data_IF_609589638055
#
_entry.id   IF_609589638055
#
_cell.length_a   1.000
_cell.length_b   1.000
_cell.length_c   1.000
_cell.angle_alpha   90.00
_cell.angle_beta   90.00
_cell.angle_gamma   90.00
#
_symmetry.space_group_name_H-M   'P 1'
#
loop_
_entity.id
_entity.type
_entity.pdbx_description
1 polymer ?
#
# COMPACT_ATOMS: atom_id res chain seq x y z
N UNK A 1 -15.48 6.07 -2.00
CA UNK A 1 -14.44 5.93 -1.30
C UNK A 1 -14.61 4.15 -0.39
N UNK A 2 -15.40 4.13 0.33
CA UNK A 2 -16.21 2.60 1.00
C UNK A 2 -15.80 1.77 0.32
N UNK A 3 -15.50 1.53 -1.43
CA UNK A 3 -15.19 0.16 -1.68
C UNK A 3 -13.74 -0.18 -1.87
N UNK A 4 -13.05 1.07 -1.88
CA UNK A 4 -11.37 1.08 -1.71
C UNK A 4 -10.72 0.52 -0.56
N UNK A 5 -11.78 1.22 0.51
CA UNK A 5 -11.25 0.47 2.04
C UNK A 5 -11.89 -0.94 2.14
N UNK A 6 -12.78 -1.20 1.85
CA UNK A 6 -13.55 -2.65 2.27
C UNK A 6 -12.21 -3.54 0.99
N UNK A 7 -11.39 -3.17 -0.23
CA UNK A 7 -10.82 -4.17 -0.79
C UNK A 7 -9.33 -3.87 -0.15
N UNK A 8 -9.33 -3.20 0.14
CA UNK A 8 -7.74 -3.13 1.15
C UNK A 8 -7.57 -3.47 2.11
N UNK A 9 -9.32 -3.71 3.44
CA UNK A 9 -9.52 -4.62 4.26
C UNK A 9 -9.52 -5.60 4.05
N UNK A 10 -9.97 -6.70 3.26
CA UNK A 10 -10.15 -7.46 2.87
C UNK A 10 -8.63 -7.94 2.35
N UNK A 11 -7.75 -7.57 1.40
CA UNK A 11 -6.72 -7.48 1.37
C UNK A 11 -5.86 -8.21 2.21
N UNK A 12 -5.60 -6.83 3.28
CA UNK A 12 -4.98 -7.20 4.72
C UNK A 12 -5.61 -8.74 5.40
N UNK A 13 -6.77 -8.42 5.32
CA UNK A 13 -6.92 -10.26 5.97
C UNK A 13 -6.45 -11.13 5.24
N UNK A 14 -6.47 -11.13 4.34
CA UNK A 14 -6.05 -12.27 2.99
C UNK A 14 -4.90 -12.48 2.98
N UNK A 15 -3.78 -11.44 3.67
CA UNK A 15 -2.64 -11.84 3.97
C UNK A 15 -1.98 -12.08 4.74
N UNK A 16 -2.63 -11.44 6.15
CA UNK A 16 -2.54 -11.94 7.54
C UNK A 16 -3.01 -13.61 7.42
N UNK A 17 -3.91 -14.27 7.16
CA UNK A 17 -4.17 -15.45 7.18
C UNK A 17 -3.49 -16.72 6.13
N UNK A 18 -2.61 -15.93 5.40
CA UNK A 18 -1.54 -16.64 5.03
C UNK A 18 0.16 -16.53 5.17
N UNK A 19 -0.48 -15.82 6.39
CA UNK A 19 1.20 -15.79 7.37
C UNK A 19 1.54 -16.62 8.24
N UNK A 20 2.50 -17.74 8.23
CA UNK A 20 2.51 -19.32 8.52
C UNK A 20 2.77 -19.04 10.28
N UNK A 21 3.04 -17.84 10.61
CA UNK A 21 3.36 -17.36 12.41
C UNK A 21 3.40 -16.32 12.34
N UNK A 22 1.87 -15.68 12.64
CA UNK A 22 1.99 -14.86 13.14
C UNK A 22 2.72 -13.97 14.58
N UNK A 23 2.85 -14.85 15.28
CA UNK A 23 3.73 -14.80 16.78
C UNK A 23 5.00 -14.60 16.34
N UNK A 24 5.77 -15.07 15.00
CA UNK A 24 6.82 -14.75 14.96
C UNK A 24 7.65 -13.49 13.88
N UNK A 25 6.46 -12.74 13.62
CA UNK A 25 6.52 -11.41 12.87
C UNK A 25 6.80 -10.50 13.47
N UNK A 26 8.14 -10.43 13.96
CA UNK A 26 9.00 -9.58 14.46
C UNK A 26 8.70 -8.11 13.86
N UNK A 27 7.77 -7.97 12.37
CA UNK A 27 7.10 -6.58 11.94
C UNK A 27 5.92 -6.89 11.47
N UNK A 28 4.98 -5.67 11.66
CA UNK A 28 3.60 -5.87 10.94
C UNK A 28 3.29 -6.07 9.63
N UNK A 29 2.41 -6.72 9.07
CA UNK A 29 1.83 -6.49 7.52
C UNK A 29 2.92 -4.77 6.99
N UNK A 30 3.51 -5.58 6.15
CA UNK A 30 3.75 -3.50 5.80
C UNK A 30 3.06 -2.50 4.84
N UNK A 31 3.31 -1.54 5.20
CA UNK A 31 2.25 -0.34 4.69
C UNK A 31 2.53 -0.74 2.78
N UNK A 32 1.08 -0.68 2.64
CA UNK A 32 0.88 -1.24 1.04
C UNK A 32 0.14 0.25 0.09
N UNK A 33 1.05 0.56 -0.52
CA UNK A 33 0.71 2.02 -1.13
C UNK A 33 -0.63 1.35 -2.10
N UNK A 34 -1.62 2.71 -2.79
CA UNK A 34 -2.52 2.29 -3.55
C UNK A 34 -2.55 3.83 -4.03
N UNK A 35 -3.06 3.61 -5.00
CA UNK A 35 -3.15 4.82 -6.07
C UNK A 35 -4.46 4.89 -6.91
N UNK A 36 -5.16 5.61 -6.12
CA UNK A 36 -6.90 6.06 -7.29
C UNK A 36 -6.88 7.18 -8.15
N UNK A 37 -7.21 6.98 -8.96
CA UNK A 37 -7.32 8.07 -10.54
C UNK A 37 -9.00 8.47 -11.12
N UNK A 38 -9.17 9.07 -10.50
CA UNK A 38 -10.39 9.65 -11.11
C UNK A 38 -10.47 10.97 -11.65
N UNK A 39 -10.60 10.30 -13.07
CA UNK A 39 -10.14 11.50 -14.36
C UNK A 39 -8.86 11.83 -14.59
N UNK A 40 -8.47 13.38 -13.93
CA UNK A 40 -7.40 13.84 -13.64
C UNK A 40 -6.77 13.68 -12.53
N UNK A 41 -7.53 13.28 -11.57
CA UNK A 41 -6.94 13.86 -10.14
C UNK A 41 -6.48 12.31 -9.64
N UNK A 42 -5.48 12.35 -8.82
CA UNK A 42 -4.40 11.48 -8.17
C UNK A 42 -4.17 11.49 -6.86
N UNK A 43 -5.15 10.40 -6.44
CA UNK A 43 -4.99 10.43 -4.54
C UNK A 43 -4.22 9.10 -4.57
N UNK A 44 -3.43 9.41 -3.46
CA UNK A 44 -2.20 8.19 -2.83
C UNK A 44 -3.68 7.60 -1.66
N UNK A 45 -3.19 6.47 -0.78
CA UNK A 45 -3.72 6.09 0.18
C UNK A 45 -2.57 4.98 0.57
N UNK A 46 -1.84 4.86 1.66
CA UNK A 46 -1.50 3.78 2.57
C UNK A 46 -2.46 3.08 3.27
N UNK A 47 -2.34 1.87 3.39
CA UNK A 47 -3.29 0.58 4.14
C UNK A 47 -1.65 0.22 4.91
N UNK A 48 -2.23 0.02 5.92
CA UNK A 48 -1.29 -0.79 6.98
C UNK A 48 -2.62 -0.73 8.64
N UNK A 49 -1.72 -1.85 8.97
CA UNK A 49 -1.95 -2.59 10.36
C UNK A 49 -1.72 -1.81 11.28
N UNK A 50 -2.97 -1.20 12.11
CA UNK A 50 -2.43 -0.31 13.18
C UNK A 50 -2.07 -1.37 14.44
N UNK A 51 -1.88 -0.25 15.80
CA UNK A 51 -1.07 -0.85 16.78
C UNK A 51 -1.77 -2.09 17.42
N UNK A 52 -3.59 -2.14 17.14
CA UNK A 52 -4.62 -2.49 17.95
C UNK A 52 -4.78 -3.83 16.82
N UNK A 53 -4.02 -3.87 15.94
CA UNK A 53 -4.53 -5.27 14.74
C UNK A 53 -5.42 -4.52 13.81
N UNK A 54 -5.90 -3.37 13.78
CA UNK A 54 -6.94 -2.66 13.05
C UNK A 54 -6.09 -2.28 11.69
N UNK A 55 -7.01 -2.64 10.27
CA UNK A 55 -6.66 -2.53 9.10
C UNK A 55 -7.12 -0.85 9.31
N UNK A 56 -5.82 0.15 9.15
CA UNK A 56 -6.21 1.84 8.37
C UNK A 56 -5.80 1.74 7.62
N UNK A 57 -6.63 2.63 6.36
CA UNK A 57 -6.23 3.55 5.34
C UNK A 57 -6.11 4.77 5.47
N UNK A 58 -5.07 5.14 5.24
CA UNK A 58 -4.48 6.64 5.51
C UNK A 58 -4.79 7.18 4.03
N UNK A 59 -5.13 8.44 3.88
CA UNK A 59 -5.81 9.03 2.97
C UNK A 59 -7.06 9.35 2.67
N UNK A 60 -7.45 10.56 1.59
CA UNK A 60 -6.34 10.68 0.43
C UNK A 60 -5.39 11.60 0.74
N UNK A 61 -3.90 11.64 0.45
CA UNK A 61 -3.21 12.38 0.22
C UNK A 61 -3.48 12.46 -1.34
N UNK A 62 -3.88 13.84 -1.33
CA UNK A 62 -3.88 14.72 -2.82
C UNK A 62 -2.73 14.59 -3.72
N UNK A 63 -2.35 13.99 -4.06
CA UNK A 63 -1.28 13.49 -5.07
C UNK A 63 -0.66 14.64 -6.26
N UNK A 64 -1.61 15.28 -6.91
CA UNK A 64 -2.09 16.12 -7.97
C UNK A 64 -3.06 16.37 -8.77
N UNK A 65 -3.32 16.94 -9.33
CA UNK A 65 -4.04 16.99 -10.86
C UNK A 65 -3.06 17.06 -12.16
N UNK A 66 -2.99 15.95 -13.42
CA UNK A 66 -2.63 16.22 -14.73
C UNK A 66 -3.08 17.32 -15.40
N UNK A 67 -3.75 18.42 -15.12
CA UNK A 67 -4.40 19.79 -15.40
C UNK A 67 -2.52 20.69 -15.63
N UNK A 68 -1.89 20.29 -14.98
CA UNK A 68 -0.30 20.86 -15.32
C UNK A 68 0.42 20.17 -15.73
N UNK A 69 1.47 21.01 -16.23
CA UNK A 69 3.18 20.40 -16.16
C UNK A 69 3.56 19.51 -15.21
N UNK A 70 3.39 20.16 -14.54
CA UNK A 70 4.36 20.63 -12.79
C UNK A 70 3.01 19.02 -11.81
N UNK A 71 2.02 19.21 -11.97
CA UNK A 71 1.20 18.21 -11.94
C UNK A 71 1.39 16.53 -12.35
N UNK A 72 1.93 16.57 -13.56
CA UNK A 72 2.30 15.16 -14.48
C UNK A 72 3.66 15.11 -14.15
N UNK A 73 4.70 16.39 -13.55
CA UNK A 73 6.30 15.91 -12.94
C UNK A 73 6.08 15.07 -11.57
N UNK A 74 4.85 15.59 -10.54
CA UNK A 74 5.02 14.73 -9.28
C UNK A 74 4.26 13.86 -9.24
N UNK A 75 3.47 13.30 -10.19
CA UNK A 75 3.04 11.85 -10.76
C UNK A 75 4.05 11.02 -11.27
N UNK A 76 4.92 11.71 -12.06
CA UNK A 76 5.98 10.23 -11.81
C UNK A 76 7.00 10.31 -10.61
N UNK A 77 6.88 11.46 -10.14
CA UNK A 77 8.10 11.38 -8.81
C UNK A 77 7.47 10.24 -7.60
N UNK A 78 5.62 10.43 -7.48
CA UNK A 78 5.06 9.76 -6.64
C UNK A 78 4.89 8.28 -7.26
N UNK A 79 4.85 8.15 -8.77
CA UNK A 79 5.04 6.80 -8.89
C UNK A 79 6.84 5.88 -9.05
N UNK A 80 7.45 7.04 -9.57
CA UNK A 80 9.15 6.50 -9.19
C UNK A 80 9.17 5.81 -7.71
N UNK A 81 8.68 6.65 -7.12
CA UNK A 81 8.85 6.30 -5.23
C UNK A 81 8.36 4.94 -4.72
N UNK A 82 7.17 5.31 -5.20
CA UNK A 82 6.34 4.14 -5.10
C UNK A 82 6.95 2.69 -5.18
N UNK A 83 7.44 2.81 -6.79
CA UNK A 83 8.08 1.78 -7.41
C UNK A 83 9.34 1.10 -6.65
N UNK A 84 10.11 2.01 -6.14
CA UNK A 84 11.18 1.92 -5.61
C UNK A 84 10.84 1.13 -4.30
N UNK A 85 10.09 1.76 -3.53
CA UNK A 85 9.00 1.15 -2.12
C UNK A 85 8.91 -0.20 -2.42
N UNK A 86 8.16 -0.61 -3.29
CA UNK A 86 7.96 -2.03 -4.22
C UNK A 86 8.99 -2.86 -4.44
N UNK A 87 10.00 -2.43 -4.83
CA UNK A 87 11.31 -3.17 -5.38
C UNK A 87 11.73 -3.43 -4.68
N UNK A 88 12.29 -2.32 -3.53
CA UNK A 88 13.85 -2.33 -2.41
C UNK A 88 13.23 -2.70 -1.16
N UNK A 89 11.91 -2.60 -0.76
CA UNK A 89 11.12 -2.45 0.41
C UNK A 89 10.16 -3.61 1.05
N UNK A 90 9.21 -3.59 -0.38
CA UNK A 90 7.98 -4.46 -0.31
C UNK A 90 7.99 -6.18 -0.66
N UNK A 91 8.92 -5.88 -1.83
CA UNK A 91 8.94 -7.05 -2.46
C UNK A 91 9.86 -8.08 -1.48
N UNK A 92 10.82 -7.78 -0.88
CA UNK A 92 11.90 -8.82 -0.27
C UNK A 92 11.01 -9.47 0.96
N UNK A 93 10.32 -8.51 1.75
CA UNK A 93 9.21 -8.87 2.97
C UNK A 93 8.19 -9.70 2.57
N UNK A 94 7.71 -9.35 1.53
CA UNK A 94 6.71 -10.08 0.94
C UNK A 94 7.06 -11.36 0.54
N UNK A 95 7.95 -11.54 -0.03
CA UNK A 95 8.99 -13.14 -0.46
C UNK A 95 9.53 -13.82 0.34
N UNK A 96 9.77 -13.57 1.46
CA UNK A 96 10.46 -13.94 3.04
C UNK A 96 9.58 -14.34 3.91
N UNK A 97 8.10 -13.03 3.72
CA UNK A 97 6.92 -13.45 5.13
C UNK A 97 5.68 -14.72 4.23
N UNK A 98 5.49 -13.85 2.98
CA UNK A 98 4.14 -15.05 2.10
C UNK A 98 4.60 -16.18 1.66
N UNK A 99 6.07 -15.70 0.27
CA UNK A 99 6.23 -16.63 -0.88
C UNK A 99 6.56 -18.32 -0.02
N UNK A 100 7.55 -18.38 0.55
CA UNK A 100 8.89 -18.98 0.64
C UNK A 100 8.29 -19.86 1.97
N UNK A 101 7.60 -20.97 1.57
CA UNK A 101 7.29 -22.03 2.51
C UNK A 101 9.39 -22.63 2.98
N UNK A 102 9.64 -22.93 3.98
CA UNK A 102 10.40 -24.34 4.28
C UNK A 102 9.79 -25.03 5.54
#
# INVERSE_FOLDING_TARGET
MVQLGVWMVALCKRLEGTMKNPEKLEAPLKPMPCLKIEGLDWKAYWCFVGDKGETMLYGPQHLVSTMSMKGMYQIFMALRETAKYGRDDHWPWFRETILWEN
#
